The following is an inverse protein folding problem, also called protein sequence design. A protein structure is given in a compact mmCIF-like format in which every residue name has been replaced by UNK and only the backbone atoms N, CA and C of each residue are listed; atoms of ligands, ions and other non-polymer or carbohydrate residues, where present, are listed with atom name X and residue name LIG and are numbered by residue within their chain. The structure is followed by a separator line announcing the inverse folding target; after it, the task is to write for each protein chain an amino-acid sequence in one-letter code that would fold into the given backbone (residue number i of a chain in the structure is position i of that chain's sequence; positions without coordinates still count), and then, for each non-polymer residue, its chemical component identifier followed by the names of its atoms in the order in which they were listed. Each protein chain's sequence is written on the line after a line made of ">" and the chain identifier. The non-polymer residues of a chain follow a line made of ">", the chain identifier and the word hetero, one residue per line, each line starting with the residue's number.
data_IF_609045108768
#
_entry.id   IF_609045108768
#
_cell.length_a   1.000
_cell.length_b   1.000
_cell.length_c   1.000
_cell.angle_alpha   90.00
_cell.angle_beta   90.00
_cell.angle_gamma   90.00
#
_symmetry.space_group_name_H-M   'P 1'
#
loop_
_entity.id
_entity.type
_entity.pdbx_description
1 polymer ?
#
# COMPACT_ATOMS: atom_id res chain seq x y z
N UNK A 1 19.55 28.16 12.33
CA UNK A 1 20.11 26.72 13.11
C UNK A 1 18.75 26.12 13.65
N UNK A 2 18.73 24.14 13.27
CA UNK A 2 17.48 23.96 13.85
C UNK A 2 16.54 23.71 12.63
N UNK A 3 16.84 23.02 11.64
CA UNK A 3 15.81 22.18 10.92
C UNK A 3 15.72 21.18 11.97
N UNK A 4 14.34 20.74 12.18
CA UNK A 4 13.83 19.77 13.25
C UNK A 4 14.36 18.28 11.60
N UNK A 5 14.59 17.76 12.28
CA UNK A 5 15.49 16.53 12.11
C UNK A 5 14.11 15.61 12.38
N UNK A 6 13.55 15.22 11.65
CA UNK A 6 12.14 14.27 11.63
C UNK A 6 12.75 12.84 11.74
N UNK A 7 12.55 12.32 13.62
CA UNK A 7 13.28 11.37 14.01
C UNK A 7 13.17 10.16 12.82
N UNK A 8 14.25 9.72 12.95
CA UNK A 8 14.54 8.19 11.80
C UNK A 8 14.31 7.21 12.21
N UNK A 9 13.89 6.88 13.28
CA UNK A 9 13.20 6.04 14.23
C UNK A 9 12.03 5.06 13.70
N UNK A 10 10.89 6.14 13.16
CA UNK A 10 9.45 5.33 12.81
C UNK A 10 9.85 5.13 11.32
N UNK A 11 10.83 5.46 10.48
CA UNK A 11 10.55 4.70 9.46
C UNK A 11 11.54 3.81 9.07
N UNK A 12 12.17 3.03 10.43
CA UNK A 12 12.57 2.05 10.54
C UNK A 12 11.60 0.78 10.62
N UNK A 13 10.41 1.39 11.80
CA UNK A 13 9.50 0.59 11.94
C UNK A 13 8.84 0.46 10.94
N UNK A 14 7.98 1.18 10.08
CA UNK A 14 7.50 0.49 9.38
C UNK A 14 7.95 -0.04 7.78
N UNK A 15 9.09 0.58 7.69
CA UNK A 15 10.15 -0.89 6.59
C UNK A 15 10.39 -1.83 7.64
N UNK A 16 10.28 -2.22 8.37
CA UNK A 16 10.68 -3.72 8.70
C UNK A 16 9.02 -4.44 8.87
N UNK A 17 8.20 -3.51 9.04
CA UNK A 17 6.27 -3.57 8.86
C UNK A 17 6.19 -4.40 7.31
N UNK A 18 6.29 -3.48 6.69
CA UNK A 18 6.59 -4.23 4.89
C UNK A 18 7.45 -5.29 4.88
N UNK A 19 8.64 -5.47 5.04
CA UNK A 19 9.27 -6.82 4.92
C UNK A 19 8.74 -7.80 5.76
N UNK A 20 7.97 -7.69 7.12
CA UNK A 20 7.18 -8.94 7.84
C UNK A 20 5.37 -9.14 7.03
N UNK A 21 5.30 -7.94 6.76
CA UNK A 21 4.14 -8.23 5.46
C UNK A 21 4.34 -8.85 3.77
N UNK A 22 5.37 -8.78 3.82
CA UNK A 22 5.62 -9.47 2.42
C UNK A 22 6.16 -11.15 2.78
N UNK A 23 6.79 -11.05 4.09
CA UNK A 23 7.07 -12.66 4.73
C UNK A 23 5.19 -13.47 4.68
N UNK A 24 4.94 -12.69 5.65
CA UNK A 24 3.24 -12.97 5.90
C UNK A 24 2.84 -13.52 4.22
N UNK A 25 2.68 -12.91 3.17
CA UNK A 25 2.30 -13.22 1.92
C UNK A 25 2.65 -14.40 1.45
N UNK A 26 3.99 -15.11 1.25
CA UNK A 26 4.91 -15.81 1.14
C UNK A 26 4.31 -17.03 1.42
N UNK A 27 4.06 -17.10 2.62
CA UNK A 27 3.22 -18.07 3.82
C UNK A 27 1.60 -18.45 3.98
N UNK A 28 1.04 -17.68 2.97
CA UNK A 28 -0.14 -16.98 2.69
C UNK A 28 -1.11 -16.86 3.67
N UNK A 29 -0.51 -16.26 4.87
CA UNK A 29 -0.89 -15.46 6.19
C UNK A 29 -1.65 -14.05 5.22
N UNK A 30 -2.15 -13.42 4.51
CA UNK A 30 -2.52 -12.48 3.57
C UNK A 30 -3.73 -11.90 4.69
N UNK A 31 -4.20 -12.52 5.93
CA UNK A 31 -4.73 -11.89 6.76
C UNK A 31 -3.93 -10.53 7.49
N UNK A 32 -2.83 -11.26 8.44
CA UNK A 32 -1.81 -10.88 8.55
C UNK A 32 -1.22 -9.99 8.41
N UNK A 33 -0.77 -10.08 7.61
CA UNK A 33 -0.04 -9.16 6.15
C UNK A 33 -0.78 -7.88 6.14
N UNK A 34 -1.98 -7.87 5.85
CA UNK A 34 -3.23 -7.11 6.01
C UNK A 34 -3.30 -6.10 7.10
N UNK A 35 -3.34 -6.58 8.22
CA UNK A 35 -3.71 -5.72 9.07
C UNK A 35 -2.07 -4.93 10.03
N UNK A 36 -1.33 -5.48 9.59
CA UNK A 36 -0.19 -4.81 9.59
C UNK A 36 0.04 -3.61 8.73
N UNK A 37 -0.14 -3.86 7.44
CA UNK A 37 0.27 -2.70 6.58
C UNK A 37 -1.43 -1.40 6.67
N UNK A 38 -2.20 -2.11 7.06
CA UNK A 38 -3.30 -1.35 7.21
C UNK A 38 -2.80 -0.06 8.58
N UNK A 39 -2.26 -0.27 9.27
CA UNK A 39 -1.77 0.27 10.28
C UNK A 39 -0.96 1.25 9.56
N UNK A 40 0.49 0.79 9.06
CA UNK A 40 1.14 1.04 8.13
C UNK A 40 0.86 2.19 7.42
N UNK A 41 -0.26 2.05 6.48
CA UNK A 41 -0.89 2.80 5.13
C UNK A 41 -1.24 4.18 5.95
N UNK A 42 -2.18 4.19 7.02
CA UNK A 42 -3.23 4.60 8.09
C UNK A 42 -1.90 6.28 8.62
N UNK A 43 -0.26 5.15 8.57
CA UNK A 43 0.60 6.53 9.14
C UNK A 43 1.19 7.74 8.05
N UNK A 44 1.48 6.87 7.02
CA UNK A 44 1.41 7.03 5.68
C UNK A 44 1.13 8.36 4.92
N UNK A 45 -0.23 7.97 4.84
CA UNK A 45 -1.19 8.87 4.43
C UNK A 45 -1.47 10.32 5.77
N UNK A 46 -1.16 10.03 6.92
CA UNK A 46 -1.39 11.19 7.51
C UNK A 46 0.06 12.10 7.30
N UNK A 47 0.78 11.41 7.18
CA UNK A 47 2.36 12.29 6.80
C UNK A 47 2.66 12.79 5.64
N UNK A 48 1.86 12.39 4.74
CA UNK A 48 2.06 12.15 3.08
C UNK A 48 2.93 11.59 2.62
N UNK A 49 3.86 10.95 3.00
CA UNK A 49 4.57 10.15 2.23
C UNK A 49 3.91 9.30 1.01
N UNK A 50 3.45 9.81 0.00
CA UNK A 50 3.37 9.15 -1.20
C UNK A 50 4.19 7.97 -2.31
N UNK A 51 5.18 7.70 -1.82
CA UNK A 51 5.69 6.77 -2.46
C UNK A 51 6.07 5.33 -1.75
N UNK A 52 6.49 5.63 0.11
CA UNK A 52 5.93 4.52 0.88
C UNK A 52 4.72 3.98 1.23
N UNK A 53 3.90 5.12 1.15
CA UNK A 53 2.16 4.42 0.88
C UNK A 53 2.10 3.65 -0.64
N UNK A 54 2.75 4.22 -1.58
CA UNK A 54 2.19 3.28 -3.07
C UNK A 54 2.70 1.84 -3.11
N UNK A 55 4.14 1.68 -2.45
CA UNK A 55 4.47 0.33 -1.97
C UNK A 55 3.32 -0.19 -1.07
N UNK A 56 3.20 0.18 0.00
CA UNK A 56 2.06 -0.41 0.98
C UNK A 56 1.22 -0.84 0.41
N UNK A 57 0.54 0.05 -0.39
CA UNK A 57 -0.61 -0.50 -1.23
C UNK A 57 -1.30 -1.15 -2.32
N UNK A 58 0.60 -1.19 -2.88
CA UNK A 58 0.75 -2.42 -4.15
C UNK A 58 0.39 -3.79 -3.03
N UNK A 59 0.91 -3.92 -2.09
CA UNK A 59 1.20 -5.06 -0.95
C UNK A 59 -0.32 -5.30 -0.27
N UNK A 60 -0.88 -4.34 -0.24
CA UNK A 60 -2.33 -4.45 0.68
C UNK A 60 -3.41 -4.68 -0.74
N UNK A 61 -2.79 -4.62 -1.85
CA UNK A 61 -3.94 -4.72 -2.93
C UNK A 61 -3.63 -6.56 -3.37
N UNK A 62 -2.61 -7.16 -3.08
CA UNK A 62 -2.20 -8.59 -3.61
C UNK A 62 -2.66 -9.29 -2.06
N UNK A 63 -3.12 -8.53 -0.92
CA UNK A 63 -3.48 -9.15 0.63
C UNK A 63 -5.13 -9.18 0.17
N UNK A 64 -5.88 -8.33 -0.40
CA UNK A 64 -7.39 -8.43 -0.60
C UNK A 64 -7.24 -9.15 -1.56
N UNK A 65 -6.53 -9.64 -2.74
CA UNK A 65 -6.88 -10.41 -3.93
C UNK A 65 -6.63 -11.63 -3.17
N UNK A 66 -6.29 -12.19 -2.20
CA UNK A 66 -5.50 -13.56 -2.02
C UNK A 66 -6.79 -13.68 -1.10
N UNK A 67 -6.90 -13.02 -0.24
CA UNK A 67 -8.60 -12.64 0.52
C UNK A 67 -10.26 -13.03 0.10
N UNK A 68 -10.29 -12.63 -1.42
CA UNK A 68 -11.02 -12.19 -2.03
C UNK A 68 -12.06 -10.87 -1.82
N UNK A 69 -11.30 -9.94 -0.82
CA UNK A 69 -11.76 -8.90 -0.62
C UNK A 69 -12.01 -7.47 -1.99
N UNK A 70 -13.21 -8.11 -2.40
CA UNK A 70 -12.96 -6.93 -4.41
C UNK A 70 -12.86 -5.33 -3.89
N UNK A 71 -13.70 -5.41 -2.95
CA UNK A 71 -14.04 -4.03 -2.54
C UNK A 71 -12.94 -3.18 -2.13
N UNK A 72 -12.06 -3.80 -0.81
CA UNK A 72 -10.88 -3.34 -0.48
C UNK A 72 -9.75 -3.22 -1.69
N UNK A 73 -9.75 -4.30 -2.37
CA UNK A 73 -8.76 -4.49 -3.41
C UNK A 73 -9.23 -3.40 -4.61
N UNK A 74 -10.13 -3.06 -5.01
CA UNK A 74 -10.73 -1.78 -5.64
C UNK A 74 -9.82 -0.27 -5.03
N UNK A 75 -10.83 -0.29 -3.80
CA UNK A 75 -10.24 0.68 -2.96
C UNK A 75 -8.47 1.03 -3.39
N UNK A 76 -8.05 0.43 -2.68
CA UNK A 76 -6.45 0.53 -2.61
C UNK A 76 -5.88 0.85 -3.87
N UNK A 77 -6.31 0.15 -5.27
CA UNK A 77 -6.05 0.35 -6.50
C UNK A 77 -6.40 1.74 -7.01
N UNK A 78 -7.26 2.06 -6.40
CA UNK A 78 -7.61 3.60 -6.97
C UNK A 78 -7.34 4.34 -6.03
N UNK A 79 -6.86 4.35 -5.02
CA UNK A 79 -5.71 4.93 -4.32
C UNK A 79 -4.45 5.27 -4.75
N UNK A 80 -4.33 3.83 -5.10
CA UNK A 80 -2.64 3.57 -5.39
C UNK A 80 -2.53 4.73 -7.35
N UNK A 81 -3.37 4.41 -8.05
CA UNK A 81 -3.67 4.79 -9.37
C UNK A 81 -3.84 6.55 -9.04
N UNK A 82 -4.37 7.31 -7.75
CA UNK A 82 -4.34 8.66 -7.49
C UNK A 82 -3.21 9.26 -7.24
N UNK A 83 -2.27 8.62 -6.88
CA UNK A 83 -0.89 9.34 -5.59
C UNK A 83 -0.04 9.46 -6.56
N UNK A 84 -0.01 10.73 -6.41
CA UNK A 84 0.96 11.77 -7.39
C UNK A 84 2.51 11.96 -6.47
N UNK A 85 3.75 11.47 -7.04
CA UNK A 85 4.84 11.42 -6.46
C UNK A 85 4.59 9.97 -5.68
N UNK A 86 4.38 8.89 -6.18
CA UNK A 86 4.37 7.82 -5.87
C UNK A 86 4.96 6.97 -6.40
N UNK A 87 5.94 7.59 -7.56
CA UNK A 87 6.78 6.76 -8.36
C UNK A 87 6.12 5.91 -9.76
N UNK A 88 4.79 5.89 -9.72
CA UNK A 88 4.72 4.91 -11.01
C UNK A 88 4.26 6.55 -12.19
N UNK A 89 4.95 6.02 -13.38
CA UNK A 89 4.72 6.49 -14.07
C UNK A 89 2.65 6.66 -14.66
N UNK A 90 2.25 7.38 -15.55
CA UNK A 90 1.11 8.03 -16.19
C UNK A 90 0.37 6.37 -16.29
N UNK A 91 0.88 5.59 -17.55
CA UNK A 91 0.82 4.64 -18.24
C UNK A 91 0.32 2.92 -16.66
N UNK A 92 1.33 3.33 -15.98
CA UNK A 92 1.32 2.30 -14.56
C UNK A 92 -0.09 2.70 -13.73
N UNK A 93 -0.22 3.85 -13.93
CA UNK A 93 -1.49 4.25 -13.13
C UNK A 93 -2.70 3.77 -13.64
N UNK A 94 -3.19 4.18 -15.31
CA UNK A 94 -4.06 3.85 -15.81
C UNK A 94 -3.94 2.45 -15.79
N UNK A 95 -3.59 1.37 -16.00
CA UNK A 95 -3.35 0.39 -16.04
C UNK A 95 -4.02 -0.68 -14.91
N UNK A 96 -3.71 -0.02 -13.32
CA UNK A 96 -3.63 -0.22 -12.45
C UNK A 96 -5.18 0.11 -12.02
N UNK A 97 -6.10 1.36 -12.49
CA UNK A 97 -7.36 1.64 -12.38
C UNK A 97 -8.32 0.74 -13.36
N UNK A 98 -7.47 0.53 -14.47
CA UNK A 98 -8.36 -0.32 -15.25
C UNK A 98 -8.52 -1.97 -14.75
N UNK A 99 -7.71 -2.62 -13.98
CA UNK A 99 -7.72 -3.60 -13.73
C UNK A 99 -8.68 -3.52 -12.61
N UNK A 100 -8.54 -2.79 -11.87
CA UNK A 100 -9.77 -2.89 -10.18
C UNK A 100 -11.26 -2.26 -11.16
N UNK A 101 -11.53 -1.45 -11.76
CA UNK A 101 -12.99 -1.35 -12.82
C UNK A 101 -13.07 -2.76 -13.33
N UNK A 102 -11.87 -3.58 -13.65
CA UNK A 102 -12.77 -4.94 -14.20
C UNK A 102 -12.98 -5.95 -13.08
N UNK A 103 -12.33 -5.74 -11.95
CA UNK A 103 -12.69 -6.72 -11.31
C UNK A 103 -14.23 -6.74 -10.80
N UNK A 104 -14.82 -5.28 -10.58
CA UNK A 104 -16.29 -5.08 -10.47
C UNK A 104 -16.87 -5.69 -11.46
N UNK A 105 -16.68 -6.17 -12.81
CA UNK A 105 -17.57 -6.68 -13.86
C UNK A 105 -18.09 -7.42 -14.19
N UNK A 106 -17.18 -8.80 -13.18
CA UNK A 106 -17.25 -10.29 -13.09
C UNK A 106 -18.15 -10.85 -12.17
#
# INVERSE_FOLDING_TARGET
>A
KGGAEVPRAPRTIYHIAGLMAAEYLTVGEAGSAKKLLDSVASVYRRERWHRPLAATLSLLRSCSEQLQEDTAHVEYSLELASLEGGGLSGEERYDIAEAALASLAG
#
